data_IF_174784633104
#
_entry.id   IF_174784633104
#
_cell.length_a   1.000
_cell.length_b   1.000
_cell.length_c   1.000
_cell.angle_alpha   90.00
_cell.angle_beta   90.00
_cell.angle_gamma   90.00
#
_symmetry.space_group_name_H-M   'P 1'
#
loop_
_entity.id
_entity.type
_entity.pdbx_description
1 polymer ?
#
# COMPACT_ATOMS: atom_id res chain seq x y z
N UNK A 1 -51.07 -17.85 -2.51
CA UNK A 1 -50.90 -16.93 -1.17
C UNK A 1 -49.85 -17.19 -1.24
N UNK A 2 -49.26 -18.46 -0.73
CA UNK A 2 -47.94 -18.95 -0.33
C UNK A 2 -46.31 -18.23 -1.40
N UNK A 3 -46.70 -17.97 -2.82
CA UNK A 3 -46.01 -17.44 -3.73
C UNK A 3 -45.85 -15.92 -3.53
N UNK A 4 -46.65 -15.16 -3.00
CA UNK A 4 -46.85 -13.76 -2.55
C UNK A 4 -46.14 -13.23 -1.22
N UNK A 5 -45.55 -14.36 -0.15
CA UNK A 5 -45.12 -14.20 0.84
C UNK A 5 -43.41 -14.06 0.54
N UNK A 6 -43.39 -15.04 -0.17
CA UNK A 6 -41.53 -15.05 -0.83
C UNK A 6 -40.95 -13.98 -1.11
N UNK A 7 -42.08 -13.13 -2.40
CA UNK A 7 -41.42 -11.49 -2.71
C UNK A 7 -41.54 -10.32 -2.37
N UNK A 8 -42.44 -10.41 -1.08
CA UNK A 8 -42.59 -9.75 0.00
C UNK A 8 -41.24 -9.38 1.05
N UNK A 9 -40.77 -10.80 1.53
CA UNK A 9 -39.73 -11.02 2.58
C UNK A 9 -38.54 -10.43 1.76
N UNK A 10 -37.92 -10.59 -0.20
CA UNK A 10 -37.14 -10.47 -0.54
C UNK A 10 -36.96 -9.02 -0.96
N UNK A 11 -38.02 -8.10 -0.93
CA UNK A 11 -37.64 -6.82 -1.07
C UNK A 11 -37.44 -6.00 0.79
N UNK A 12 -37.35 -6.53 1.59
CA UNK A 12 -37.58 -5.68 3.01
C UNK A 12 -35.99 -6.28 3.21
N UNK A 13 -35.26 -6.37 2.88
CA UNK A 13 -33.72 -6.73 3.24
C UNK A 13 -33.07 -5.46 2.26
N UNK A 14 -33.43 -4.87 0.94
CA UNK A 14 -32.70 -3.76 0.18
C UNK A 14 -33.03 -2.64 1.13
N UNK A 15 -32.00 -2.86 2.35
CA UNK A 15 -31.71 -1.06 2.30
C UNK A 15 -30.66 -0.89 1.33
N UNK A 16 -30.92 0.42 0.91
CA UNK A 16 -30.03 1.02 -0.13
C UNK A 16 -28.79 1.07 0.57
N UNK A 17 -27.79 0.34 -0.41
CA UNK A 17 -26.22 0.98 -0.29
C UNK A 17 -26.27 2.44 -0.10
N UNK A 18 -26.03 3.05 0.96
CA UNK A 18 -26.03 4.45 1.46
C UNK A 18 -24.16 4.69 0.77
N UNK A 19 -24.43 5.43 -0.87
CA UNK A 19 -22.82 5.59 -1.03
C UNK A 19 -22.16 6.33 -0.60
N UNK A 20 -20.87 5.58 -0.29
CA UNK A 20 -20.13 5.79 0.96
C UNK A 20 -18.93 6.42 0.29
N UNK A 21 -17.98 7.67 0.84
CA UNK A 21 -16.77 7.90 0.40
C UNK A 21 -15.88 6.80 1.16
N UNK A 22 -14.73 6.28 0.65
CA UNK A 22 -13.82 5.48 1.73
C UNK A 22 -12.53 6.23 1.34
N UNK A 23 -11.67 6.58 2.53
CA UNK A 23 -10.77 7.15 2.31
C UNK A 23 -9.72 5.86 2.79
N UNK A 24 -8.69 5.71 2.23
CA UNK A 24 -7.55 4.64 2.64
C UNK A 24 -5.88 5.64 2.79
N UNK A 25 -5.47 4.64 3.94
CA UNK A 25 -4.18 5.30 3.47
C UNK A 25 -3.21 3.81 3.28
N UNK A 26 -2.60 3.79 2.75
CA UNK A 26 -1.58 2.39 2.20
C UNK A 26 0.01 2.80 2.77
N UNK A 27 0.70 1.78 2.75
CA UNK A 27 2.36 2.31 2.68
C UNK A 27 2.93 2.14 1.35
N UNK A 28 3.61 3.00 1.01
CA UNK A 28 4.37 2.96 -0.17
C UNK A 28 5.62 3.20 0.28
N UNK A 29 6.41 2.28 0.51
CA UNK A 29 7.80 1.81 0.73
C UNK A 29 7.58 2.67 2.59
N UNK A 30 8.47 3.99 2.60
CA UNK A 30 8.75 5.10 3.76
C UNK A 30 7.60 6.20 3.46
N UNK A 31 6.55 6.09 2.65
CA UNK A 31 5.27 7.52 2.67
C UNK A 31 4.47 6.73 2.77
N UNK A 32 3.20 7.69 3.06
CA UNK A 32 1.79 7.03 3.28
C UNK A 32 1.14 7.59 1.92
N UNK A 33 0.73 6.79 1.07
CA UNK A 33 -0.17 7.25 0.00
C UNK A 33 -1.53 7.46 0.43
N UNK A 34 -2.32 8.50 0.65
CA UNK A 34 -3.46 8.59 1.32
C UNK A 34 -4.23 8.74 -0.12
N UNK A 35 -5.28 7.78 -0.28
CA UNK A 35 -6.48 7.88 -1.51
C UNK A 35 -7.81 7.52 -1.03
N UNK A 36 -8.66 7.62 -2.15
CA UNK A 36 -10.50 8.01 -1.94
C UNK A 36 -11.06 6.70 -2.67
N UNK A 37 -11.69 6.57 -2.77
CA UNK A 37 -12.91 5.80 -3.47
C UNK A 37 -14.35 6.05 -3.18
N UNK A 38 -15.46 6.07 -4.13
CA UNK A 38 -16.33 6.58 -3.64
C UNK A 38 -17.49 5.40 -4.10
N UNK A 39 -18.94 5.42 -3.75
CA UNK A 39 -19.63 4.21 -4.34
C UNK A 39 -20.99 4.99 -5.39
N UNK A 40 -20.43 5.30 -5.75
CA UNK A 40 -21.45 6.76 -6.80
C UNK A 40 -21.35 8.22 -7.08
N UNK A 41 -21.21 8.77 -5.55
CA UNK A 41 -21.05 9.86 -4.81
C UNK A 41 -20.07 10.45 -5.55
N UNK A 42 -20.06 12.04 -6.36
CA UNK A 42 -19.03 12.61 -6.55
C UNK A 42 -18.36 13.56 -5.49
N UNK A 43 -17.67 13.32 -5.37
CA UNK A 43 -16.69 14.71 -3.89
C UNK A 43 -16.29 15.85 -4.48
N UNK A 44 -16.57 17.08 -4.19
CA UNK A 44 -16.34 18.01 -4.73
C UNK A 44 -14.86 18.97 -3.14
N UNK A 45 -14.47 18.57 -2.07
CA UNK A 45 -13.88 18.81 -1.35
C UNK A 45 -13.87 17.82 -0.16
N UNK A 46 -12.51 17.91 0.45
CA UNK A 46 -11.95 17.29 1.30
C UNK A 46 -11.05 17.98 2.35
N UNK A 47 -11.49 18.24 3.68
CA UNK A 47 -11.04 18.86 4.87
C UNK A 47 -10.61 17.80 5.77
N UNK A 48 -9.09 17.63 6.03
CA UNK A 48 -8.75 16.40 6.78
C UNK A 48 -7.81 16.33 7.25
N UNK A 49 -7.61 15.89 8.82
CA UNK A 49 -6.92 16.18 9.80
C UNK A 49 -5.73 14.41 9.87
N UNK A 50 -4.90 14.93 9.58
CA UNK A 50 -3.83 13.61 9.53
C UNK A 50 -3.00 13.92 10.82
N UNK A 51 -2.80 12.78 11.31
CA UNK A 51 -1.65 12.34 13.07
C UNK A 51 -1.54 11.13 12.24
N UNK A 52 0.26 11.33 13.56
CA UNK A 52 1.30 10.09 13.03
C UNK A 52 1.29 10.12 14.90
N UNK A 53 1.33 8.88 15.34
CA UNK A 53 1.60 8.40 16.65
C UNK A 53 3.23 8.64 17.39
N UNK A 54 4.05 8.64 16.37
CA UNK A 54 5.54 8.76 16.68
C UNK A 54 6.08 9.79 15.10
N UNK A 55 7.13 10.54 15.97
CA UNK A 55 7.93 10.82 14.56
C UNK A 55 6.83 12.36 13.93
N UNK A 56 7.11 12.88 12.81
CA UNK A 56 6.90 13.94 11.76
C UNK A 56 6.45 13.41 11.14
N UNK A 57 5.48 14.54 10.27
CA UNK A 57 5.43 14.16 8.63
C UNK A 57 6.07 15.76 8.41
N UNK A 58 6.72 15.29 7.10
CA UNK A 58 7.61 16.35 6.49
C UNK A 58 7.61 16.70 5.48
N UNK A 59 6.99 16.43 4.86
CA UNK A 59 6.04 16.36 3.68
C UNK A 59 5.29 15.62 2.81
N UNK A 60 4.27 16.68 2.13
CA UNK A 60 3.12 15.97 0.95
C UNK A 60 3.41 16.35 -0.47
N UNK A 61 3.50 15.71 -1.06
CA UNK A 61 3.53 15.05 -2.69
C UNK A 61 3.23 14.71 -3.62
N UNK A 62 2.68 14.11 -4.55
CA UNK A 62 1.78 13.41 -5.93
C UNK A 62 0.57 14.29 -6.02
N UNK A 63 -0.04 15.65 -5.40
CA UNK A 63 -1.00 15.97 -5.08
C UNK A 63 -0.78 16.55 -6.91
N UNK A 64 -2.18 17.02 -7.38
CA UNK A 64 -2.03 18.17 -8.53
C UNK A 64 -2.35 19.38 -7.86
N UNK A 65 -2.20 20.15 -8.72
CA UNK A 65 -2.54 21.65 -8.37
C UNK A 65 -3.17 22.34 -9.71
N UNK A 66 -4.36 23.05 -9.43
CA UNK A 66 -5.04 23.64 -10.26
C UNK A 66 -6.50 23.06 -10.72
N UNK A 67 -7.14 23.79 -11.44
CA UNK A 67 -8.57 22.73 -11.79
C UNK A 67 -7.96 21.70 -12.23
N UNK A 68 -9.21 20.84 -12.50
CA UNK A 68 -9.66 19.64 -13.05
C UNK A 68 -9.41 19.33 -14.07
N UNK A 69 -8.73 18.73 -15.20
CA UNK A 69 -8.66 18.58 -16.62
C UNK A 69 -9.33 16.77 -16.79
N UNK A 70 -9.60 17.41 -18.09
CA UNK A 70 -9.28 15.65 -18.55
C UNK A 70 -8.17 14.83 -18.35
N UNK A 71 -6.81 15.45 -19.05
CA UNK A 71 -5.92 15.01 -19.19
C UNK A 71 -4.90 15.08 -17.16
N UNK A 72 -6.07 15.96 -16.35
CA UNK A 72 -5.35 16.17 -14.90
C UNK A 72 -6.05 16.29 -13.84
N UNK A 73 -7.37 14.90 -13.61
CA UNK A 73 -8.39 15.46 -13.11
C UNK A 73 -7.71 15.00 -11.96
N UNK A 74 -8.74 15.88 -11.05
CA UNK A 74 -8.42 15.65 -9.35
C UNK A 74 -8.63 16.90 -8.61
N UNK A 75 -8.09 17.15 -7.19
CA UNK A 75 -8.21 17.93 -6.43
C UNK A 75 -6.90 18.83 -6.42
N UNK A 76 -7.02 19.88 -7.39
CA UNK A 76 -5.85 21.12 -7.11
C UNK A 76 -6.07 22.47 -6.47
N UNK A 77 -6.91 22.58 -5.30
CA UNK A 77 -7.26 23.76 -5.12
C UNK A 77 -7.54 23.93 -3.69
N UNK A 78 -6.91 24.51 -3.09
CA UNK A 78 -6.72 24.19 -1.66
C UNK A 78 -6.83 25.59 -0.97
N UNK A 79 -8.68 25.92 -0.49
CA UNK A 79 -9.22 26.90 0.02
C UNK A 79 -8.28 27.85 1.06
N UNK A 80 -7.37 27.00 1.87
CA UNK A 80 -6.76 28.09 3.37
C UNK A 80 -5.61 28.36 2.41
N UNK A 81 -4.92 28.02 1.42
CA UNK A 81 -3.93 28.84 0.48
C UNK A 81 -4.37 29.45 -0.76
N UNK A 82 -5.21 29.14 -1.25
CA UNK A 82 -5.32 30.18 -2.04
C UNK A 82 -5.25 31.66 -2.42
N UNK A 83 -5.96 32.01 -0.87
CA UNK A 83 -5.76 33.91 -0.71
C UNK A 83 -4.80 34.01 -0.45
N UNK A 84 -3.45 33.14 -0.35
CA UNK A 84 -2.08 33.22 0.32
C UNK A 84 -1.41 33.36 -1.10
N UNK A 85 -1.33 32.37 -2.05
CA UNK A 85 -0.78 31.90 -2.66
C UNK A 85 -0.84 32.35 -4.02
N UNK A 86 -2.04 32.27 -4.83
CA UNK A 86 -2.86 32.36 -6.08
C UNK A 86 -3.15 34.12 -5.58
N UNK A 87 -3.05 34.50 -7.27
CA UNK A 87 -2.87 35.69 -7.90
C UNK A 87 -4.13 35.35 -8.52
N UNK A 88 -5.32 36.08 -8.85
CA UNK A 88 -6.27 35.71 -9.65
C UNK A 88 -6.54 37.31 -10.52
N UNK A 89 -6.29 37.02 -11.97
CA UNK A 89 -6.32 38.77 -12.87
C UNK A 89 -8.13 39.16 -12.54
N UNK A 90 -7.90 40.27 -12.25
CA UNK A 90 -9.08 40.57 -11.33
C UNK A 90 -10.09 41.09 -12.90
N UNK A 91 -9.32 41.10 -14.36
CA UNK A 91 -10.59 41.57 -14.91
C UNK A 91 -10.96 40.15 -15.93
N UNK A 92 -9.98 39.30 -16.07
CA UNK A 92 -10.24 38.14 -17.27
C UNK A 92 -11.22 37.12 -15.52
N UNK A 93 -10.91 37.07 -14.13
CA UNK A 93 -10.68 36.23 -13.47
C UNK A 93 -10.07 34.67 -13.57
N UNK A 94 -8.89 34.88 -14.26
CA UNK A 94 -8.25 33.88 -14.42
C UNK A 94 -7.13 33.65 -13.53
N UNK A 95 -6.20 32.61 -13.30
CA UNK A 95 -4.96 32.26 -12.46
C UNK A 95 -4.17 32.49 -13.19
N UNK A 96 -3.39 33.27 -13.04
CA UNK A 96 -1.80 33.76 -14.02
C UNK A 96 -0.98 32.23 -13.79
N UNK A 97 -0.80 31.28 -12.78
CA UNK A 97 -0.06 30.53 -12.22
C UNK A 97 -1.00 29.92 -11.16
N UNK A 98 -0.55 28.41 -11.25
CA UNK A 98 -1.20 27.13 -10.52
C UNK A 98 0.37 26.81 -9.74
N UNK A 99 1.15 26.83 -9.91
CA UNK A 99 2.57 26.25 -9.61
C UNK A 99 3.18 27.54 -8.52
N UNK A 100 2.30 28.57 -7.82
CA UNK A 100 3.71 29.23 -6.67
C UNK A 100 3.99 28.47 -5.75
N UNK A 101 5.24 28.98 -5.44
CA UNK A 101 6.14 28.30 -4.51
C UNK A 101 5.31 28.55 -3.02
N UNK A 102 4.97 27.21 -2.49
CA UNK A 102 4.58 27.00 -0.85
C UNK A 102 2.72 26.86 -1.09
N UNK A 103 2.12 26.89 -2.66
CA UNK A 103 0.95 26.67 -2.43
C UNK A 103 0.90 25.16 -2.81
N UNK A 104 0.26 24.93 -1.46
CA UNK A 104 -0.04 23.15 -1.06
C UNK A 104 -0.73 23.00 -0.60
N UNK A 105 -1.86 21.94 -0.36
CA UNK A 105 -2.63 21.14 0.14
C UNK A 105 -2.77 21.35 2.07
N UNK A 106 -2.01 21.73 2.36
CA UNK A 106 -1.25 21.40 4.06
C UNK A 106 -1.58 22.84 4.70
N UNK A 107 -2.74 23.35 5.36
CA UNK A 107 -3.26 24.41 5.81
C UNK A 107 -2.54 24.92 6.71
N UNK A 108 -1.93 26.00 6.53
CA UNK A 108 -1.39 27.47 7.73
C UNK A 108 -1.90 26.66 9.02
N UNK A 109 -0.91 26.45 9.64
CA UNK A 109 -1.65 26.18 11.32
C UNK A 109 -2.16 27.33 12.65
N UNK A 110 -2.14 28.52 11.57
CA UNK A 110 -2.38 29.60 12.18
C UNK A 110 -3.84 29.53 11.87
N UNK A 111 -4.20 29.05 11.01
CA UNK A 111 -5.61 29.03 10.68
C UNK A 111 -6.60 28.49 11.67
N UNK A 112 -7.94 28.89 11.69
CA UNK A 112 -8.87 28.04 12.60
C UNK A 112 -8.99 26.55 12.47
N UNK A 113 -9.36 25.73 13.23
CA UNK A 113 -9.14 24.77 12.84
C UNK A 113 -8.55 23.59 12.72
N UNK A 114 -6.95 24.28 12.01
CA UNK A 114 -5.64 23.63 11.17
C UNK A 114 -5.09 23.09 12.73
N UNK A 115 -4.39 21.88 12.20
CA UNK A 115 -3.26 21.03 13.33
C UNK A 115 -2.13 21.65 13.42
N UNK A 116 -1.10 21.17 13.20
CA UNK A 116 0.49 21.93 13.64
C UNK A 116 1.24 22.18 12.67
N UNK A 117 0.74 21.66 11.21
CA UNK A 117 1.52 21.73 9.98
C UNK A 117 2.89 20.89 9.83
N UNK A 118 3.73 21.00 8.50
CA UNK A 118 4.70 20.18 8.41
C UNK A 118 6.00 20.54 9.41
N UNK A 119 6.85 19.36 9.67
CA UNK A 119 7.42 19.17 10.78
C UNK A 119 7.19 19.19 12.16
N UNK A 120 5.80 18.65 12.33
CA UNK A 120 4.94 18.35 13.48
C UNK A 120 4.29 16.90 13.18
N UNK A 121 3.70 16.57 14.41
CA UNK A 121 2.68 15.30 14.41
C UNK A 121 1.58 15.15 13.96
N UNK A 122 0.82 16.21 13.27
CA UNK A 122 -0.20 16.47 12.64
C UNK A 122 -0.09 17.81 11.29
N UNK A 123 -1.40 17.66 10.37
CA UNK A 123 -1.37 18.39 9.65
C UNK A 123 -2.96 18.51 9.17
N UNK A 124 -3.41 19.36 8.81
CA UNK A 124 -4.76 19.33 8.21
C UNK A 124 -4.71 19.72 6.43
N UNK A 125 -5.33 18.94 5.75
CA UNK A 125 -5.42 18.95 4.79
C UNK A 125 -6.51 19.51 4.01
N UNK A 126 -6.41 20.30 2.84
CA UNK A 126 -8.08 20.94 1.77
C UNK A 126 -7.48 20.79 0.54
N UNK A 127 -8.36 19.52 -0.40
CA UNK A 127 -8.29 20.03 -1.36
C UNK A 127 -10.01 19.56 -1.92
N UNK A 128 -9.74 20.66 -3.00
CA UNK A 128 -10.95 21.02 -3.45
C UNK A 128 -10.99 20.54 -5.07
N UNK A 129 -11.97 20.27 -6.16
CA UNK A 129 -11.84 20.52 -7.53
C UNK A 129 -13.02 21.51 -8.00
N UNK A 130 -11.96 22.40 -9.20
CA UNK A 130 -12.83 23.02 -10.15
C UNK A 130 -12.91 22.33 -11.34
N UNK A 131 -13.97 22.54 -11.90
CA UNK A 131 -13.97 22.52 -13.01
C UNK A 131 -15.41 22.62 -13.75
N UNK A 132 -15.12 22.36 -15.07
CA UNK A 132 -15.97 23.08 -16.31
C UNK A 132 -16.06 21.64 -17.40
N UNK A 133 -17.51 21.42 -17.70
CA UNK A 133 -18.47 21.67 -16.93
C UNK A 133 -18.86 21.38 -15.88
N UNK A 134 -19.96 21.56 -14.81
CA UNK A 134 -19.82 21.80 -13.18
C UNK A 134 -20.75 20.17 -12.61
N UNK A 135 -20.97 19.82 -13.64
CA UNK A 135 -21.86 18.47 -13.96
C UNK A 135 -20.72 16.99 -13.56
N UNK A 136 -21.38 16.18 -12.81
CA UNK A 136 -20.95 14.96 -12.53
C UNK A 136 -20.69 14.02 -13.64
N UNK A 137 -21.28 14.53 -15.00
CA UNK A 137 -20.95 13.80 -16.65
C UNK A 137 -19.70 14.47 -17.16
N UNK A 138 -19.07 15.18 -16.52
CA UNK A 138 -18.66 16.63 -16.84
C UNK A 138 -16.89 15.22 -17.48
N UNK A 139 -15.81 15.83 -18.25
CA UNK A 139 -15.35 14.99 -18.76
C UNK A 139 -14.14 15.18 -18.23
N UNK A 140 -14.35 16.16 -17.15
CA UNK A 140 -13.35 16.81 -16.09
C UNK A 140 -13.40 17.09 -14.63
N UNK A 141 -14.38 16.21 -14.30
CA UNK A 141 -14.78 15.77 -12.91
C UNK A 141 -13.63 14.49 -12.69
N UNK A 142 -12.64 14.91 -11.54
CA UNK A 142 -12.29 13.84 -10.57
C UNK A 142 -13.00 12.44 -10.98
N UNK A 143 -12.34 11.42 -11.36
CA UNK A 143 -12.93 10.15 -11.03
C UNK A 143 -13.51 9.79 -9.64
N UNK A 144 -14.13 8.81 -9.62
CA UNK A 144 -15.21 8.07 -8.57
C UNK A 144 -13.80 7.08 -7.73
N UNK A 145 -12.32 7.30 -7.89
CA UNK A 145 -11.04 6.49 -6.66
C UNK A 145 -9.93 7.42 -7.68
N UNK A 146 -8.92 7.16 -6.55
CA UNK A 146 -7.65 7.92 -7.13
C UNK A 146 -6.57 8.23 -5.73
N UNK A 147 -5.57 8.59 -6.10
CA UNK A 147 -4.80 9.05 -5.16
C UNK A 147 -4.81 10.70 -4.94
N UNK A 148 -5.01 10.75 -3.66
CA UNK A 148 -5.18 12.14 -3.19
C UNK A 148 -3.65 12.83 -2.98
N UNK A 149 -2.66 12.50 -2.20
CA UNK A 149 -1.56 13.19 -1.79
C UNK A 149 -0.53 11.58 -1.39
N UNK A 150 0.68 11.82 -1.32
CA UNK A 150 1.73 11.28 -0.65
C UNK A 150 2.00 11.85 0.62
N UNK A 151 2.69 11.36 1.66
CA UNK A 151 3.37 12.00 2.68
C UNK A 151 4.73 11.18 3.28
N UNK A 152 5.06 12.21 3.26
CA UNK A 152 6.69 11.73 3.85
C UNK A 152 6.79 11.77 5.29
N UNK A 153 6.83 10.98 5.98
CA UNK A 153 7.24 10.85 7.60
C UNK A 153 9.06 10.74 7.87
N UNK A 154 8.74 11.18 8.93
CA UNK A 154 10.62 11.31 9.55
C UNK A 154 10.84 9.79 10.01
N UNK A 155 9.89 9.28 10.41
CA UNK A 155 10.47 7.74 10.51
C UNK A 155 9.02 6.48 10.29
N UNK A 156 9.12 5.83 10.68
CA UNK A 156 7.82 4.61 10.57
C UNK A 156 7.24 5.07 11.83
N UNK A 157 5.66 4.92 11.23
CA UNK A 157 4.73 5.78 12.31
C UNK A 157 3.18 5.13 12.11
N UNK A 158 2.21 4.94 12.83
CA UNK A 158 0.87 4.50 12.93
C UNK A 158 0.39 6.02 12.12
N UNK A 159 -0.66 6.58 11.33
CA UNK A 159 -0.71 7.11 10.57
C UNK A 159 -2.61 6.87 10.68
N UNK A 160 -2.90 7.91 11.09
CA UNK A 160 -4.63 8.33 11.65
C UNK A 160 -5.21 9.79 10.72
N UNK A 161 -6.38 9.22 10.32
CA UNK A 161 -7.35 10.13 9.36
C UNK A 161 -8.61 10.52 9.93
N UNK A 162 -8.43 11.76 10.20
CA UNK A 162 -10.21 12.08 10.85
C UNK A 162 -10.19 12.88 9.79
N UNK A 163 -12.38 13.19 10.09
CA UNK A 163 -12.47 14.21 9.09
C UNK A 163 -12.24 15.48 9.43
N UNK A 164 -11.90 16.81 9.44
CA UNK A 164 -12.06 18.41 9.74
C UNK A 164 -13.17 18.70 9.42
N UNK A 165 -14.59 18.36 10.45
CA UNK A 165 -15.84 18.93 10.44
C UNK A 165 -15.75 20.52 10.41
N UNK A 166 -14.76 21.00 11.36
CA UNK A 166 -15.03 22.77 11.41
C UNK A 166 -14.34 23.24 10.37
N UNK A 167 -14.07 22.27 9.10
CA UNK A 167 -13.50 22.93 7.73
C UNK A 167 -14.71 22.41 6.56
N UNK A 168 -15.36 21.66 6.92
CA UNK A 168 -16.24 21.12 6.44
C UNK A 168 -16.13 19.84 5.80
N UNK A 169 -15.11 19.05 6.24
CA UNK A 169 -15.04 17.56 6.18
C UNK A 169 -14.98 16.74 4.26
N UNK A 170 -16.01 15.99 4.43
CA UNK A 170 -16.01 15.22 2.98
C UNK A 170 -17.24 16.02 2.44
N UNK A 171 -16.92 16.68 1.11
CA UNK A 171 -18.33 17.72 0.56
C UNK A 171 -18.85 17.10 -0.46
N UNK A 172 -20.07 16.37 -1.22
CA UNK A 172 -20.53 16.02 -2.35
C UNK A 172 -20.47 16.65 -3.31
N UNK A 173 -20.76 16.60 -4.55
CA UNK A 173 -20.88 17.85 -5.52
C UNK A 173 -22.48 18.09 -5.35
N UNK A 174 -23.28 17.44 -4.79
CA UNK A 174 -24.91 17.65 -3.92
C UNK A 174 -24.46 18.11 -2.79
N UNK A 175 -24.98 19.41 -2.45
CA UNK A 175 -24.48 20.21 -1.24
C UNK A 175 -25.44 19.75 -0.38
N UNK A 176 -26.88 19.11 -0.50
CA UNK A 176 -28.44 18.93 0.01
C UNK A 176 -27.81 17.70 0.59
N UNK A 177 -27.05 16.75 0.26
CA UNK A 177 -26.75 15.33 1.18
C UNK A 177 -25.75 15.16 1.68
N UNK A 178 -25.40 14.89 3.02
CA UNK A 178 -24.27 14.88 3.88
C UNK A 178 -23.06 13.56 3.12
N UNK A 179 -21.98 13.40 2.93
CA UNK A 179 -21.38 12.82 2.82
C UNK A 179 -20.97 11.97 4.08
N UNK A 180 -21.50 10.19 3.70
CA UNK A 180 -21.47 9.27 4.43
C UNK A 180 -19.56 8.86 4.06
N UNK A 181 -18.94 8.54 5.68
CA UNK A 181 -17.88 8.44 4.99
C UNK A 181 -16.85 7.01 5.58
N UNK A 182 -16.55 6.79 4.89
CA UNK A 182 -15.60 5.14 6.05
C UNK A 182 -13.91 5.50 5.94
N UNK A 183 -13.68 5.83 7.10
CA UNK A 183 -12.29 5.65 7.48
C UNK A 183 -11.57 4.50 7.85
N UNK A 184 -12.41 3.37 8.40
CA UNK A 184 -11.85 1.76 8.62
C UNK A 184 -10.34 1.71 7.95
N UNK A 185 -10.00 2.21 7.06
CA UNK A 185 -8.86 1.64 6.18
C UNK A 185 -7.80 2.69 6.33
N UNK A 186 -8.30 4.50 6.94
CA UNK A 186 -7.34 5.03 6.87
C UNK A 186 -6.80 5.60 8.86
N UNK A 187 -7.59 4.56 9.81
CA UNK A 187 -7.13 4.77 11.04
C UNK A 187 -6.00 3.86 11.10
N UNK A 188 -5.30 4.34 12.34
CA UNK A 188 -4.43 3.68 12.84
C UNK A 188 -3.47 2.92 11.65
N UNK A 189 -3.15 2.78 10.56
CA UNK A 189 -2.38 2.37 9.57
C UNK A 189 -0.74 2.71 9.63
N UNK A 190 -0.26 1.37 9.95
CA UNK A 190 1.31 1.50 10.20
C UNK A 190 1.97 1.83 8.71
N UNK A 191 2.68 2.56 8.53
CA UNK A 191 3.41 3.56 7.37
C UNK A 191 5.03 3.40 7.98
N UNK A 192 5.76 3.27 6.91
CA UNK A 192 7.09 3.84 7.12
C UNK A 192 8.21 3.08 8.10
N UNK A 193 7.64 1.81 8.11
CA UNK A 193 8.54 0.12 8.35
C UNK A 193 9.09 -0.70 7.92
N UNK A 194 9.56 -1.57 7.46
CA UNK A 194 9.10 -2.46 6.26
C UNK A 194 7.67 -2.67 7.31
N UNK A 195 6.86 -3.03 6.03
CA UNK A 195 5.42 -2.85 6.40
C UNK A 195 5.21 -4.05 7.30
N UNK A 196 4.56 -4.09 8.26
CA UNK A 196 3.92 -5.41 9.39
C UNK A 196 3.15 -5.40 8.03
N UNK A 197 3.53 -6.19 7.28
CA UNK A 197 2.87 -7.31 6.23
C UNK A 197 1.86 -7.75 7.20
N UNK A 198 0.80 -8.31 6.67
CA UNK A 198 -0.07 -8.79 8.02
C UNK A 198 0.43 -10.74 7.53
N UNK A 199 1.24 -10.80 8.93
CA UNK A 199 2.12 -11.93 8.92
C UNK A 199 1.90 -12.98 7.64
N UNK A 200 2.80 -12.88 6.51
CA UNK A 200 2.82 -13.28 5.49
C UNK A 200 2.86 -15.29 6.08
N UNK A 201 3.41 -15.51 6.79
CA UNK A 201 3.51 -16.68 7.82
C UNK A 201 2.51 -16.43 9.13
N UNK A 202 0.92 -17.05 9.54
CA UNK A 202 0.68 -17.32 10.19
C UNK A 202 1.00 -17.50 12.06
N UNK A 203 0.91 -16.69 12.99
CA UNK A 203 1.66 -17.05 13.87
C UNK A 203 1.71 -18.54 14.17
N UNK A 204 0.79 -18.98 13.92
CA UNK A 204 0.67 -21.26 13.87
C UNK A 204 1.46 -21.54 12.82
N UNK A 205 2.34 -20.64 12.20
CA UNK A 205 3.58 -21.50 10.58
C UNK A 205 4.48 -22.29 11.83
N UNK A 206 4.76 -23.56 11.75
CA UNK A 206 6.16 -24.03 12.68
C UNK A 206 6.96 -23.19 12.49
N UNK A 207 7.72 -22.39 11.59
CA UNK A 207 8.49 -21.50 11.05
C UNK A 207 8.49 -19.80 11.69
N UNK A 208 6.98 -19.45 12.05
CA UNK A 208 7.01 -18.21 12.49
C UNK A 208 7.83 -18.07 13.08
N UNK A 209 8.34 -18.25 14.22
CA UNK A 209 9.30 -17.62 15.15
C UNK A 209 10.86 -17.35 14.61
N UNK A 210 11.43 -18.22 13.53
CA UNK A 210 12.48 -18.17 13.03
C UNK A 210 12.32 -16.89 12.07
N UNK A 211 10.83 -17.01 11.17
CA UNK A 211 10.70 -15.90 10.27
C UNK A 211 11.23 -14.82 10.89
N UNK A 212 10.28 -14.34 11.68
CA UNK A 212 10.28 -13.22 12.62
C UNK A 212 11.90 -13.05 13.09
N UNK A 213 12.75 -13.39 13.32
CA UNK A 213 13.89 -13.84 14.02
C UNK A 213 15.00 -13.10 12.57
N UNK A 214 14.70 -13.87 11.33
CA UNK A 214 15.05 -13.43 10.31
C UNK A 214 14.79 -12.29 9.54
N UNK A 215 13.96 -11.12 9.99
CA UNK A 215 13.64 -9.92 9.43
C UNK A 215 12.20 -10.48 8.61
N UNK A 216 11.48 -11.11 8.28
CA UNK A 216 10.39 -11.49 7.80
C UNK A 216 10.44 -11.21 6.16
N UNK A 217 10.82 -12.09 5.98
CA UNK A 217 11.36 -12.02 4.64
C UNK A 217 9.86 -12.63 3.72
N UNK A 218 9.80 -11.84 2.83
CA UNK A 218 8.42 -12.07 1.84
C UNK A 218 8.52 -13.05 1.37
N UNK A 219 9.88 -13.54 1.24
CA UNK A 219 9.95 -14.99 -0.17
C UNK A 219 9.98 -16.36 0.89
N UNK A 220 9.97 -16.33 1.69
CA UNK A 220 8.99 -17.49 2.62
C UNK A 220 7.92 -17.68 2.96
N UNK A 221 7.07 -16.80 2.27
CA UNK A 221 6.02 -16.93 1.91
C UNK A 221 5.41 -17.32 0.60
N UNK A 222 6.13 -17.83 -0.24
CA UNK A 222 6.02 -18.08 -1.43
C UNK A 222 5.48 -19.71 -1.07
N UNK A 223 4.62 -20.14 -1.97
CA UNK A 223 3.37 -21.52 -1.53
C UNK A 223 4.75 -22.55 -1.33
N UNK A 224 5.63 -22.45 -2.57
CA UNK A 224 7.05 -23.49 -2.89
C UNK A 224 8.26 -23.17 -2.10
N UNK A 225 8.67 -22.36 -1.19
CA UNK A 225 9.89 -21.50 -0.48
C UNK A 225 10.28 -22.69 0.12
N UNK A 226 9.55 -23.85 0.82
CA UNK A 226 10.22 -24.72 1.79
C UNK A 226 10.74 -26.43 0.99
N UNK A 227 10.22 -25.94 -0.04
CA UNK A 227 10.41 -27.09 -1.49
C UNK A 227 11.35 -26.74 -2.45
N UNK A 228 12.59 -25.92 -2.38
CA UNK A 228 13.55 -24.73 -3.26
C UNK A 228 12.92 -24.02 -4.05
N UNK A 229 11.97 -23.55 -3.94
CA UNK A 229 11.78 -22.34 -4.96
C UNK A 229 11.36 -20.94 -4.18
N UNK A 230 13.23 -20.28 -4.34
CA UNK A 230 13.72 -18.92 -4.09
C UNK A 230 12.77 -18.10 -4.18
N UNK A 231 12.92 -17.80 -5.80
CA UNK A 231 11.81 -16.70 -6.88
C UNK A 231 10.36 -16.73 -6.59
N UNK A 232 10.22 -17.53 -6.28
CA UNK A 232 7.93 -17.42 -6.43
C UNK A 232 8.08 -17.98 -8.11
N UNK A 233 8.68 -17.88 -9.14
CA UNK A 233 8.23 -17.59 -10.33
C UNK A 233 8.59 -19.05 -10.94
N UNK A 234 7.65 -19.02 -12.16
CA UNK A 234 7.08 -20.29 -12.72
C UNK A 234 8.22 -20.48 -14.25
N UNK A 235 9.45 -21.38 -14.29
CA UNK A 235 10.23 -21.67 -15.51
C UNK A 235 9.89 -22.68 -16.36
N UNK A 236 10.03 -22.75 -17.89
CA UNK A 236 9.87 -23.47 -18.78
C UNK A 236 9.19 -22.95 -19.67
N UNK A 237 8.27 -23.53 -20.45
CA UNK A 237 7.61 -23.22 -21.67
C UNK A 237 6.40 -24.72 -21.96
N UNK A 238 5.28 -24.37 -23.11
CA UNK A 238 4.11 -25.11 -23.52
C UNK A 238 4.74 -26.05 -23.95
N UNK A 239 5.93 -26.49 -24.28
CA UNK A 239 6.52 -27.49 -24.92
C UNK A 239 7.50 -28.34 -24.26
N UNK A 240 7.94 -27.76 -23.15
CA UNK A 240 8.88 -28.45 -22.10
C UNK A 240 8.30 -28.72 -20.88
N UNK A 241 7.11 -28.31 -20.42
CA UNK A 241 6.55 -28.31 -19.58
C UNK A 241 7.32 -27.33 -18.53
N UNK A 242 6.06 -26.46 -17.56
CA UNK A 242 6.24 -25.72 -16.44
C UNK A 242 6.69 -26.21 -14.90
N UNK A 243 7.87 -25.53 -14.46
CA UNK A 243 8.28 -25.73 -13.25
C UNK A 243 8.52 -24.98 -12.14
N UNK A 244 8.50 -24.85 -10.90
CA UNK A 244 8.66 -23.30 -9.89
C UNK A 244 10.28 -24.08 -9.34
N UNK A 245 10.92 -24.91 -9.36
CA UNK A 245 12.67 -25.49 -8.74
C UNK A 245 13.12 -24.81 -9.92
N UNK A 246 14.18 -24.24 -10.34
CA UNK A 246 14.92 -24.68 -11.50
C UNK A 246 16.10 -23.88 -11.43
N UNK A 247 16.67 -23.31 -12.42
CA UNK A 247 17.98 -22.67 -12.61
C UNK A 247 18.02 -21.70 -12.10
N UNK A 248 16.71 -20.46 -12.13
CA UNK A 248 16.56 -19.48 -11.32
C UNK A 248 17.33 -19.42 -9.64
N UNK A 249 16.50 -20.20 -8.95
CA UNK A 249 16.31 -20.68 -7.53
C UNK A 249 18.14 -21.50 -7.47
N UNK A 250 18.61 -22.04 -8.06
CA UNK A 250 20.22 -22.32 -8.53
C UNK A 250 20.78 -21.54 -8.12
N UNK A 251 20.33 -20.21 -9.25
CA UNK A 251 21.64 -19.21 -9.23
C UNK A 251 21.04 -18.10 -7.89
N UNK A 252 19.74 -18.12 -7.21
CA UNK A 252 19.97 -17.59 -6.04
C UNK A 252 20.87 -18.30 -4.97
N UNK A 253 20.24 -19.81 -4.74
CA UNK A 253 21.36 -20.50 -3.90
C UNK A 253 22.64 -20.47 -3.51
N UNK A 254 22.86 -20.54 -5.34
CA UNK A 254 24.46 -20.33 -5.09
C UNK A 254 25.44 -19.29 -4.75
N UNK A 255 24.51 -17.30 -4.71
CA UNK A 255 25.27 -17.14 -4.52
C UNK A 255 25.37 -16.62 -3.05
N UNK A 256 24.28 -17.62 -1.94
CA UNK A 256 23.97 -17.52 -0.56
C UNK A 256 24.60 -18.74 0.09
N UNK A 257 25.39 -19.69 -0.56
CA UNK A 257 25.37 -20.76 -0.61
C UNK A 257 26.67 -20.62 0.19
N UNK A 258 26.52 -21.11 2.07
CA UNK A 258 27.94 -20.70 2.82
C UNK A 258 28.47 -19.54 3.18
N UNK A 259 27.40 -18.44 2.98
CA UNK A 259 27.94 -17.17 3.30
C UNK A 259 28.09 -17.08 4.91
N UNK A 260 28.88 -17.02 5.20
CA UNK A 260 29.04 -17.11 7.03
C UNK A 260 28.48 -15.49 7.66
N UNK A 261 27.62 -15.99 8.60
CA UNK A 261 27.06 -14.58 8.95
C UNK A 261 28.48 -13.44 10.09
N UNK A 262 27.86 -12.52 10.29
CA UNK A 262 28.55 -11.70 11.36
C UNK A 262 29.02 -12.42 12.66
N UNK A 263 30.46 -12.63 13.07
CA UNK A 263 31.75 -11.97 12.77
C UNK A 263 32.31 -12.27 11.24
N UNK A 264 32.22 -13.58 11.24
CA UNK A 264 33.16 -14.51 10.06
C UNK A 264 33.09 -14.38 8.90
N UNK A 265 31.87 -13.23 8.33
CA UNK A 265 31.44 -13.24 7.21
C UNK A 265 30.30 -11.59 7.00
N UNK A 266 30.03 -11.19 5.56
CA UNK A 266 29.18 -10.07 5.66
C UNK A 266 27.90 -10.55 6.14
N UNK A 267 27.31 -11.73 6.46
CA UNK A 267 25.78 -12.23 6.47
C UNK A 267 25.31 -12.38 5.15
N UNK A 268 24.24 -13.41 5.62
CA UNK A 268 23.41 -13.62 4.28
C UNK A 268 22.35 -12.19 3.74
N UNK A 269 21.72 -11.42 5.06
CA UNK A 269 21.37 -10.11 4.06
C UNK A 269 22.56 -9.11 3.65
N UNK A 270 23.39 -9.42 3.26
CA UNK A 270 24.43 -8.72 2.41
C UNK A 270 24.13 -9.04 0.98
N UNK A 271 23.60 -9.93 1.18
CA UNK A 271 23.60 -11.02 -0.51
C UNK A 271 21.97 -10.69 -0.63
N UNK A 272 21.59 -9.83 -1.93
CA UNK A 272 20.21 -9.75 -2.41
C UNK A 272 19.66 -10.89 -2.60
N UNK A 273 18.52 -11.25 -2.25
CA UNK A 273 17.35 -12.69 -2.23
C UNK A 273 17.82 -13.58 -1.74
N UNK A 274 19.27 -13.39 -0.99
CA UNK A 274 19.98 -14.50 -0.63
C UNK A 274 18.84 -15.36 0.79
N UNK A 275 18.45 -14.51 1.25
CA UNK A 275 17.30 -15.33 2.67
C UNK A 275 16.22 -16.14 1.79
N UNK A 276 16.16 -16.14 0.76
CA UNK A 276 15.49 -16.78 0.20
C UNK A 276 15.35 -17.73 -0.16
N UNK A 277 17.00 -18.54 -0.84
CA UNK A 277 17.77 -19.95 -0.21
C UNK A 277 17.65 -20.63 0.86
N UNK A 278 17.53 -20.06 1.77
CA UNK A 278 17.20 -20.59 3.17
C UNK A 278 15.86 -21.53 3.43
N UNK A 279 15.94 -22.59 2.86
CA UNK A 279 14.63 -23.51 2.64
C UNK A 279 14.24 -24.59 3.26
N UNK A 280 15.29 -25.06 4.15
CA UNK A 280 15.47 -26.00 5.50
C UNK A 280 15.38 -24.92 6.74
N UNK A 281 15.33 -23.88 6.65
CA UNK A 281 15.03 -22.60 7.71
C UNK A 281 15.92 -23.14 8.79
N UNK A 282 17.15 -23.83 9.05
CA UNK A 282 17.93 -23.72 10.28
C UNK A 282 19.43 -23.50 9.62
N UNK A 283 20.32 -23.76 10.85
CA UNK A 283 21.10 -22.76 10.49
C UNK A 283 22.70 -23.75 11.06
N UNK A 284 23.23 -23.44 10.24
CA UNK A 284 24.49 -24.73 10.10
C UNK A 284 25.38 -24.28 10.60
N UNK A 285 27.14 -25.05 10.67
CA UNK A 285 28.18 -24.52 11.03
C UNK A 285 28.39 -24.43 12.74
N UNK A 286 29.52 -23.71 13.11
CA UNK A 286 29.57 -23.70 14.54
C UNK A 286 30.35 -22.36 15.34
N UNK A 287 30.37 -22.35 16.25
CA UNK A 287 31.19 -20.95 16.69
C UNK A 287 32.36 -20.81 16.41
N UNK A 288 32.58 -22.13 15.62
CA UNK A 288 34.64 -22.06 15.62
C UNK A 288 35.18 -21.50 14.38
N UNK A 289 34.14 -21.81 13.36
CA UNK A 289 34.06 -21.70 11.52
C UNK A 289 32.95 -20.91 11.29
N UNK A 290 32.40 -20.15 11.83
CA UNK A 290 31.21 -19.55 11.60
C UNK A 290 29.65 -20.31 11.03
N UNK A 291 28.65 -19.56 11.12
CA UNK A 291 27.54 -19.59 11.08
C UNK A 291 26.75 -19.18 9.68
N UNK A 292 26.05 -20.22 9.08
CA UNK A 292 25.32 -20.11 8.23
C UNK A 292 24.11 -20.65 7.69
N UNK A 293 23.47 -19.92 7.14
CA UNK A 293 21.56 -20.68 6.81
C UNK A 293 21.68 -21.35 5.55
N UNK A 294 22.33 -20.72 4.61
CA UNK A 294 22.22 -21.70 3.36
C UNK A 294 23.51 -22.75 3.21
N UNK A 295 23.15 -23.68 3.30
CA UNK A 295 23.57 -24.74 3.03
C UNK A 295 23.28 -26.56 2.63
N UNK A 296 24.29 -27.49 3.23
CA UNK A 296 23.40 -28.77 2.84
C UNK A 296 22.40 -29.12 3.02
N UNK A 297 21.84 -28.51 4.17
CA UNK A 297 20.54 -29.28 3.87
C UNK A 297 19.14 -28.44 3.24
N UNK A 298 19.96 -27.34 2.49
CA UNK A 298 18.94 -26.52 1.56
C UNK A 298 18.88 -27.14 0.15
N UNK A 299 20.66 -27.40 0.00
CA UNK A 299 20.63 -28.32 -1.35
C UNK A 299 19.79 -29.31 -1.28
N UNK A 300 19.69 -30.12 -0.33
CA UNK A 300 18.93 -31.47 -0.50
C UNK A 300 17.30 -30.88 -0.69
N UNK A 301 17.02 -29.91 0.14
CA UNK A 301 15.65 -29.72 -0.36
C UNK A 301 15.44 -29.12 -1.86
N UNK A 302 16.41 -28.21 -2.46
CA UNK A 302 16.34 -28.02 -3.60
C UNK A 302 16.56 -29.01 -4.86
N UNK A 303 17.39 -30.06 -4.04
CA UNK A 303 17.64 -31.02 -5.32
C UNK A 303 16.25 -31.67 -5.02
N UNK A 304 15.41 -32.37 -4.10
CA UNK A 304 14.51 -32.99 -3.50
C UNK A 304 12.93 -32.35 -5.03
N UNK A 305 13.20 -31.37 -5.59
CA UNK A 305 12.00 -30.57 -6.14
C UNK A 305 12.60 -30.49 -7.17
N UNK A 306 14.03 -30.37 -7.70
CA UNK A 306 14.73 -30.27 -8.81
C UNK A 306 13.68 -30.62 -10.49
N UNK A 307 13.49 -29.32 -11.00
CA UNK A 307 12.70 -29.63 -12.29
C UNK A 307 11.38 -30.59 -12.41
N UNK A 308 10.84 -30.56 -10.96
CA UNK A 308 9.89 -31.16 -10.95
C UNK A 308 8.44 -30.65 -12.07
N UNK A 309 8.06 -31.38 -13.12
CA UNK A 309 6.86 -30.62 -13.66
C UNK A 309 5.66 -30.22 -13.36
N UNK A 310 4.50 -29.04 -13.38
CA UNK A 310 3.35 -28.58 -13.06
C UNK A 310 2.52 -29.81 -14.40
N UNK A 311 1.42 -29.43 -14.00
CA UNK A 311 0.46 -30.18 -14.51
C UNK A 311 0.59 -29.20 -15.56
N UNK A 312 -0.03 -29.77 -17.03
CA UNK A 312 -0.26 -31.19 -17.02
C UNK A 312 1.07 -32.37 -17.23
N UNK A 313 1.79 -31.55 -17.29
CA UNK A 313 3.16 -32.31 -17.54
C UNK A 313 4.10 -33.60 -16.37
N UNK A 314 3.89 -33.21 -15.33
CA UNK A 314 3.84 -33.75 -13.87
C UNK A 314 2.93 -33.73 -12.61
N UNK A 315 3.45 -33.81 -11.66
CA UNK A 315 2.42 -33.91 -10.72
C UNK A 315 2.61 -32.59 -9.95
N UNK A 316 3.77 -31.69 -9.91
CA UNK A 316 3.76 -30.24 -9.41
C UNK A 316 4.81 -30.55 -8.10
N UNK A 317 5.21 -29.28 -7.61
CA UNK A 317 5.71 -29.67 -6.62
C UNK A 317 4.63 -28.65 -5.20
N UNK A 318 4.23 -29.31 -4.06
CA UNK A 318 3.21 -28.60 -2.98
C UNK A 318 3.57 -27.31 -2.98
N UNK A 319 2.40 -26.79 -3.11
CA UNK A 319 2.46 -25.35 -2.17
C UNK A 319 2.23 -25.41 -0.91
N UNK A 320 2.71 -26.35 -0.27
CA UNK A 320 2.28 -26.38 1.47
C UNK A 320 3.05 -25.86 2.34
N UNK A 321 3.91 -24.44 1.73
CA UNK A 321 5.59 -24.04 2.59
C UNK A 321 4.59 -22.81 4.02
N UNK A 322 2.91 -22.97 3.67
CA UNK A 322 2.19 -22.09 4.54
C UNK A 322 1.77 -20.21 4.25
N UNK A 323 2.48 -19.84 3.00
CA UNK A 323 1.79 -18.62 2.62
C UNK A 323 1.56 -18.60 1.32
N UNK A 324 1.03 -17.45 0.59
CA UNK A 324 -0.04 -17.24 -0.71
C UNK A 324 0.81 -16.38 -1.34
N UNK A 325 2.02 -15.95 -1.08
CA UNK A 325 2.75 -14.97 -1.61
C UNK A 325 2.96 -15.16 -3.55
N UNK A 326 2.15 -14.10 -4.40
CA UNK A 326 2.52 -14.25 -5.29
C UNK A 326 3.56 -13.46 -6.05
N UNK A 327 4.79 -13.48 -6.70
CA UNK A 327 5.59 -12.36 -6.97
C UNK A 327 5.12 -12.27 -7.90
#
# INVERSE_FOLDING_TARGET
MRKLSLLLASLLFAAPAMAAVHITVESDGSMAAVKYATDGERVRAFALDITVNKGKIVGISDFIRGESTAQKPGYGIFPGNFGRYITVDATTGEVASWDPNGYTPVADPCDPGALGGLGTNGITVEMGALYYPTGDDSPNAPPTSGLLFKLTLSEAATVTIALNEARGGVVLTNPDVPATVDLAQATNVAVGGDVAAADLLPPSHPDYAEWVAVGKPACWAYPRQCRGDADGLKEGSAKAGYHYVGLQDMGIFAKAYQVLEPPFGPGIAAIENGICADFARDVEGSAKTGFYRVGATDLNVLAASWFIKEAPDGPGVPGDCGGNLVP
#
